data_IF_063576467018
#
_entry.id   IF_063576467018
#
_cell.length_a   1.000
_cell.length_b   1.000
_cell.length_c   1.000
_cell.angle_alpha   90.00
_cell.angle_beta   90.00
_cell.angle_gamma   90.00
#
_symmetry.space_group_name_H-M   'P 1'
#
loop_
_entity.id
_entity.type
_entity.pdbx_description
1 polymer ?
#
# COMPACT_ATOMS: atom_id res chain seq x y z
N UNK A 1 10.94 -44.37 23.48
CA UNK A 1 11.48 -43.87 22.94
C UNK A 1 11.34 -44.40 21.41
N UNK A 2 10.58 -45.33 20.94
CA UNK A 2 9.89 -46.18 19.56
C UNK A 2 8.61 -45.34 19.29
N UNK A 3 7.97 -44.37 19.89
CA UNK A 3 7.04 -43.48 19.80
C UNK A 3 7.19 -42.06 19.12
N UNK A 4 8.67 -41.90 19.11
CA UNK A 4 9.00 -40.28 19.06
C UNK A 4 9.86 -40.67 17.74
N UNK A 5 9.92 -41.80 17.28
CA UNK A 5 11.05 -42.02 15.71
C UNK A 5 10.07 -41.90 14.87
N UNK A 6 9.23 -42.47 14.75
CA UNK A 6 7.93 -42.16 13.27
C UNK A 6 7.37 -40.66 13.49
N UNK A 7 6.96 -39.59 14.20
CA UNK A 7 7.10 -38.39 14.25
C UNK A 7 8.10 -37.67 13.66
N UNK A 8 9.60 -38.44 14.48
CA UNK A 8 11.03 -37.49 13.70
C UNK A 8 11.07 -37.82 12.68
N UNK A 9 10.77 -38.89 11.94
CA UNK A 9 11.00 -39.79 10.63
C UNK A 9 10.35 -38.90 9.60
N UNK A 10 8.78 -38.37 9.72
CA UNK A 10 8.04 -37.61 9.11
C UNK A 10 8.65 -36.08 8.86
N UNK A 11 9.36 -35.73 10.34
CA UNK A 11 9.55 -34.39 10.05
C UNK A 11 10.82 -34.37 9.21
N UNK A 12 11.42 -35.10 9.75
CA UNK A 12 13.05 -35.46 9.01
C UNK A 12 12.35 -35.36 7.42
N UNK A 13 11.55 -36.04 6.81
CA UNK A 13 11.37 -36.55 5.41
C UNK A 13 10.62 -35.00 4.57
N UNK A 14 9.91 -34.15 5.23
CA UNK A 14 9.14 -32.77 5.37
C UNK A 14 10.27 -32.07 5.02
N UNK A 15 11.20 -32.26 5.88
CA UNK A 15 12.65 -31.01 6.18
C UNK A 15 13.73 -31.59 4.74
N UNK A 16 13.50 -32.18 4.05
CA UNK A 16 14.76 -32.53 2.93
C UNK A 16 14.33 -31.78 1.93
N UNK A 17 15.03 -30.79 1.20
CA UNK A 17 14.71 -30.17 0.03
C UNK A 17 14.80 -30.91 -1.17
N UNK A 18 13.89 -31.15 -1.72
CA UNK A 18 13.74 -32.14 -3.12
C UNK A 18 14.19 -31.63 -4.41
N UNK A 19 14.96 -31.87 -4.88
CA UNK A 19 14.91 -30.95 -6.21
C UNK A 19 13.65 -30.10 -6.96
N UNK A 20 12.59 -30.81 -6.94
CA UNK A 20 11.06 -29.98 -6.56
C UNK A 20 11.29 -28.44 -6.48
N UNK A 21 12.19 -28.21 -5.32
CA UNK A 21 11.42 -26.84 -4.66
C UNK A 21 12.38 -25.82 -5.53
N UNK A 22 13.10 -26.08 -7.22
CA UNK A 22 13.83 -25.30 -7.86
C UNK A 22 13.36 -24.71 -9.14
N UNK A 23 11.94 -25.43 -8.86
CA UNK A 23 10.88 -25.62 -9.59
C UNK A 23 9.82 -24.19 -9.01
N UNK A 24 9.92 -23.27 -8.89
CA UNK A 24 8.51 -22.15 -8.51
C UNK A 24 7.76 -22.39 -9.48
N UNK A 25 6.75 -23.17 -9.17
CA UNK A 25 5.18 -24.03 -9.72
C UNK A 25 4.88 -22.50 -10.54
N UNK A 26 4.15 -22.78 -11.70
CA UNK A 26 3.95 -21.28 -12.46
C UNK A 26 3.14 -20.56 -11.66
N UNK A 27 1.95 -21.51 -10.71
CA UNK A 27 1.07 -20.77 -10.24
C UNK A 27 1.65 -19.80 -8.90
N UNK A 28 2.92 -20.47 -8.57
CA UNK A 28 3.59 -19.77 -7.34
C UNK A 28 4.18 -18.84 -7.62
N UNK A 29 5.12 -18.57 -8.98
CA UNK A 29 5.40 -17.84 -9.75
C UNK A 29 4.93 -16.72 -10.36
N UNK A 30 3.47 -16.52 -10.41
CA UNK A 30 2.62 -15.56 -11.08
C UNK A 30 2.08 -14.73 -9.70
N UNK A 31 1.71 -15.74 -9.00
CA UNK A 31 0.90 -14.99 -7.24
C UNK A 31 2.04 -14.17 -6.66
N UNK A 32 3.58 -14.41 -6.68
CA UNK A 32 4.58 -13.84 -5.95
C UNK A 32 4.95 -13.03 -6.79
N UNK A 33 4.90 -12.79 -8.61
CA UNK A 33 5.22 -11.58 -9.06
C UNK A 33 3.87 -10.50 -8.93
N UNK A 34 2.59 -10.80 -9.15
CA UNK A 34 1.25 -10.30 -8.66
C UNK A 34 1.34 -9.50 -6.98
N UNK A 35 1.63 -10.30 -6.37
CA UNK A 35 2.18 -9.73 -5.15
C UNK A 35 3.03 -8.89 -4.52
N UNK A 36 4.22 -8.64 -5.52
CA UNK A 36 5.00 -8.22 -5.68
C UNK A 36 4.73 -6.89 -6.35
N UNK A 37 3.77 -6.34 -7.70
CA UNK A 37 3.42 -5.88 -8.12
C UNK A 37 2.22 -4.95 -7.54
N UNK A 38 1.54 -5.76 -6.87
CA UNK A 38 0.47 -4.81 -5.85
C UNK A 38 0.88 -4.21 -4.54
N UNK A 39 1.93 -4.66 -4.24
CA UNK A 39 2.81 -3.85 -3.21
C UNK A 39 3.14 -2.64 -3.83
N UNK A 40 3.87 -2.58 -4.63
CA UNK A 40 4.68 -2.02 -5.26
C UNK A 40 3.35 -0.31 -5.35
N UNK A 41 2.37 -0.63 -5.66
CA UNK A 41 1.17 -0.09 -6.33
C UNK A 41 0.63 0.39 -5.19
N UNK A 42 0.57 -0.59 -4.13
CA UNK A 42 -0.26 0.11 -2.35
C UNK A 42 0.65 1.17 -2.08
N UNK A 43 1.94 1.12 -2.27
CA UNK A 43 3.06 1.69 -1.40
C UNK A 43 3.01 3.25 -2.27
N UNK A 44 2.86 3.36 -3.73
CA UNK A 44 2.71 4.45 -4.72
C UNK A 44 1.25 5.18 -4.62
N UNK A 45 0.32 4.61 -4.11
CA UNK A 45 -1.12 5.08 -3.85
C UNK A 45 -0.83 5.58 -2.42
N UNK A 46 -0.34 4.79 -1.47
CA UNK A 46 -0.41 5.41 -0.31
C UNK A 46 0.45 7.11 -0.06
N UNK A 47 1.67 6.91 -0.68
CA UNK A 47 2.29 8.03 -1.04
C UNK A 47 1.65 9.18 -1.80
N UNK A 48 1.00 9.05 -2.85
CA UNK A 48 -0.23 10.27 -3.78
C UNK A 48 -0.94 10.07 -2.59
N UNK A 49 -2.04 9.09 -1.72
CA UNK A 49 -3.34 9.81 -1.09
C UNK A 49 -2.97 10.09 0.18
N UNK A 50 -1.74 9.85 0.69
CA UNK A 50 -1.06 11.14 1.69
C UNK A 50 -0.51 12.56 1.46
N UNK A 51 -0.45 13.01 0.17
CA UNK A 51 0.70 13.97 -0.14
C UNK A 51 -0.66 14.91 -1.14
N UNK A 52 -2.05 14.16 -1.47
CA UNK A 52 -3.15 14.74 -1.60
C UNK A 52 -3.93 15.47 -0.98
N UNK A 53 -3.69 14.36 0.27
CA UNK A 53 -4.72 15.33 1.46
C UNK A 53 -4.82 16.59 1.99
N UNK A 54 -3.55 17.08 2.21
CA UNK A 54 -2.72 18.50 2.64
C UNK A 54 -2.69 19.28 1.08
N UNK A 55 -2.62 19.05 -0.32
CA UNK A 55 -2.71 19.73 -0.96
C UNK A 55 -3.83 20.39 -1.20
N UNK A 56 -5.01 19.49 -1.48
CA UNK A 56 -6.01 19.69 -1.32
C UNK A 56 -6.93 20.74 -0.06
N UNK A 57 -6.48 20.43 0.81
CA UNK A 57 -6.87 21.18 2.26
C UNK A 57 -5.96 22.82 2.15
N UNK A 58 -5.00 22.47 1.31
CA UNK A 58 -4.13 24.16 1.13
C UNK A 58 -4.76 25.25 -0.05
N UNK A 59 -5.16 24.15 -0.80
CA UNK A 59 -5.74 24.70 -2.33
C UNK A 59 -7.68 25.56 -1.74
N UNK A 60 -7.96 24.72 -1.22
CA UNK A 60 -9.46 25.54 -0.24
C UNK A 60 -9.08 26.21 0.61
N UNK A 61 -8.09 26.41 1.41
CA UNK A 61 -7.69 27.58 2.54
C UNK A 61 -7.58 28.86 1.58
N UNK A 62 -7.02 28.79 0.33
CA UNK A 62 -6.03 30.11 -0.22
C UNK A 62 -7.71 30.45 -1.07
N UNK A 63 -8.68 29.44 -1.90
CA UNK A 63 -9.17 30.28 -2.30
C UNK A 63 -10.60 31.05 -1.52
N UNK A 64 -10.39 30.51 -0.21
CA UNK A 64 -11.79 31.57 0.73
C UNK A 64 -10.75 32.51 1.28
N UNK A 65 -9.69 32.84 0.67
CA UNK A 65 -8.76 34.22 0.91
C UNK A 65 -9.08 34.78 -0.06
N UNK A 66 -9.16 34.86 -1.08
CA UNK A 66 -9.06 35.50 -2.05
C UNK A 66 -10.99 35.85 -2.31
N UNK A 67 -11.87 35.58 -2.30
CA UNK A 67 -13.06 35.68 -2.07
C UNK A 67 -13.58 37.00 -1.20
N UNK A 68 -13.26 37.40 0.01
CA UNK A 68 -13.43 38.51 1.06
C UNK A 68 -12.89 40.12 0.43
N UNK A 69 -12.69 40.67 -0.96
CA UNK A 69 -12.67 41.89 -0.53
C UNK A 69 -13.78 42.63 -0.31
N UNK A 70 -14.16 43.01 0.70
CA UNK A 70 -15.34 43.88 0.92
C UNK A 70 -15.54 44.58 0.22
N UNK A 71 -16.24 44.74 -1.18
CA UNK A 71 -16.36 45.86 -1.89
C UNK A 71 -17.19 47.07 -0.61
N UNK A 72 -15.93 47.56 -0.27
CA UNK A 72 -16.46 49.06 -0.05
C UNK A 72 -16.94 49.51 -0.29
N UNK A 73 -18.46 49.73 -0.89
CA UNK A 73 -19.21 50.96 -0.96
C UNK A 73 -19.14 52.22 -0.52
N UNK A 74 -18.49 53.34 -0.59
CA UNK A 74 -18.24 54.59 -0.43
C UNK A 74 -20.11 54.69 0.12
N UNK A 75 -20.73 55.19 1.44
CA UNK A 75 -21.86 56.03 1.54
C UNK A 75 -22.23 56.65 0.56
N UNK A 76 -22.83 56.65 -0.39
CA UNK A 76 -23.30 57.79 -0.79
C UNK A 76 -24.18 58.71 -0.04
N UNK A 77 -22.91 60.12 -0.48
CA UNK A 77 -23.60 61.66 0.58
C UNK A 77 -24.82 61.86 0.37
N UNK A 78 -25.22 62.93 1.17
CA UNK A 78 -26.08 63.54 1.87
C UNK A 78 -26.43 64.63 0.40
#
# INVERSE_FOLDING_TARGET
>A
MKFAILPALILAAVLTPSLAQAYIGPGAGISAIGAALALLAAIFFAIVGFVWYPVKRLLKAMRSKSGNAPTQTPPAGE
#
